data_IF_792406914249
#
_entry.id   IF_792406914249
#
_cell.length_a   1.000
_cell.length_b   1.000
_cell.length_c   1.000
_cell.angle_alpha   90.00
_cell.angle_beta   90.00
_cell.angle_gamma   90.00
#
_symmetry.space_group_name_H-M   'P 1'
#
loop_
_entity.id
_entity.type
_entity.pdbx_description
1 polymer ?
#
# COMPACT_ATOMS: atom_id res chain seq x y z
N UNK A 1 15.27 -11.47 -6.94
CA UNK A 1 14.87 -10.61 -6.03
C UNK A 1 13.67 -9.21 -6.72
N UNK A 2 13.19 -8.89 -5.74
CA UNK A 2 12.02 -7.61 -6.72
C UNK A 2 13.51 -6.51 -6.47
N UNK A 3 12.71 -5.85 -7.90
CA UNK A 3 13.69 -4.87 -8.00
C UNK A 3 13.71 -3.49 -7.41
N UNK A 4 14.31 -2.78 -6.67
CA UNK A 4 14.09 -1.51 -5.93
C UNK A 4 12.89 0.05 -6.41
N UNK A 5 13.48 -0.13 -7.90
CA UNK A 5 12.53 0.64 -8.87
C UNK A 5 10.98 0.29 -8.62
N UNK A 6 11.15 -1.08 -9.03
CA UNK A 6 9.34 -1.63 -9.19
C UNK A 6 8.68 -1.11 -7.66
N UNK A 7 9.40 -1.83 -6.90
CA UNK A 7 8.99 -2.02 -5.39
C UNK A 7 8.73 -0.35 -4.71
N UNK A 8 9.34 0.84 -5.28
CA UNK A 8 9.67 1.92 -4.97
C UNK A 8 8.18 2.25 -6.02
N UNK A 9 8.06 2.23 -6.95
CA UNK A 9 6.67 2.76 -8.01
C UNK A 9 5.48 2.10 -7.70
N UNK A 10 5.36 0.59 -6.92
CA UNK A 10 4.55 0.03 -6.42
C UNK A 10 3.65 0.79 -4.97
N UNK A 11 4.50 0.87 -4.50
CA UNK A 11 4.72 1.94 -3.06
C UNK A 11 3.47 3.24 -2.98
N UNK A 12 4.56 4.11 -4.31
CA UNK A 12 4.08 5.36 -5.01
C UNK A 12 2.46 4.74 -5.35
N UNK A 13 2.36 3.86 -6.38
CA UNK A 13 0.82 4.00 -6.86
C UNK A 13 -0.26 3.58 -5.87
N UNK A 14 -0.05 2.76 -4.79
CA UNK A 14 -0.66 2.86 -3.71
C UNK A 14 -0.64 4.02 -2.56
N UNK A 15 -0.33 4.45 -2.37
CA UNK A 15 -0.02 5.52 -1.24
C UNK A 15 -1.35 6.33 -2.46
N UNK A 16 -1.03 6.87 -3.56
CA UNK A 16 -1.39 7.85 -4.33
C UNK A 16 -3.88 7.23 -4.55
N UNK A 17 -3.48 5.72 -5.07
CA UNK A 17 -4.48 5.12 -3.90
C UNK A 17 -5.66 5.20 -3.02
N UNK A 18 -4.64 5.16 -1.89
CA UNK A 18 -4.96 5.52 -0.41
C UNK A 18 -5.09 7.11 0.10
N UNK A 19 -4.00 8.12 -0.43
CA UNK A 19 -4.43 9.17 -0.28
C UNK A 19 -5.45 9.85 -0.87
N UNK A 20 -6.39 9.72 -2.42
CA UNK A 20 -7.62 10.18 -2.73
C UNK A 20 -8.38 9.00 -3.34
N UNK A 21 -9.01 7.93 -2.23
CA UNK A 21 -9.55 7.35 -2.37
C UNK A 21 -10.69 7.36 -3.45
N UNK A 22 -11.13 8.71 -3.34
CA UNK A 22 -12.37 8.89 -4.15
C UNK A 22 -12.32 9.20 -5.43
N UNK A 23 -10.51 9.09 -6.35
CA UNK A 23 -10.42 9.52 -7.30
C UNK A 23 -9.88 8.00 -8.51
N UNK A 24 -11.04 7.64 -8.85
CA UNK A 24 -10.72 6.02 -9.53
C UNK A 24 -9.44 5.81 -10.58
N UNK A 25 -9.12 7.05 -11.46
CA UNK A 25 -7.54 7.10 -11.98
C UNK A 25 -6.80 6.32 -11.40
N UNK A 26 -6.40 6.81 -10.26
CA UNK A 26 -5.62 6.36 -9.37
C UNK A 26 -5.26 4.68 -8.91
N UNK A 27 -6.99 4.31 -9.04
CA UNK A 27 -6.86 2.59 -9.07
C UNK A 27 -6.67 1.72 -10.21
N UNK A 28 -7.13 2.46 -11.29
CA UNK A 28 -7.15 2.27 -12.87
C UNK A 28 -5.15 1.94 -13.18
N UNK A 29 -4.58 2.80 -12.63
CA UNK A 29 -3.05 3.46 -13.24
C UNK A 29 -2.69 2.27 -12.31
N UNK A 30 -3.30 1.84 -10.71
CA UNK A 30 -2.37 0.85 -10.76
C UNK A 30 -2.70 -0.62 -11.03
N UNK A 31 -3.87 -0.51 -11.40
CA UNK A 31 -4.35 -2.06 -12.14
C UNK A 31 -3.73 -2.17 -13.82
N UNK A 32 -3.48 -1.13 -14.24
CA UNK A 32 -2.61 -1.48 -15.16
C UNK A 32 -1.39 -1.67 -15.17
N UNK A 33 -0.79 -1.02 -14.25
CA UNK A 33 0.68 -1.29 -14.11
C UNK A 33 0.84 -2.71 -13.80
N UNK A 34 0.02 -3.31 -12.78
CA UNK A 34 0.22 -4.79 -12.18
C UNK A 34 0.09 -5.12 -13.44
N UNK A 35 -0.90 -4.98 -14.46
CA UNK A 35 -1.05 -5.79 -15.23
C UNK A 35 -0.08 -6.00 -16.33
N UNK A 36 0.90 -4.76 -16.76
CA UNK A 36 1.55 -4.76 -17.90
C UNK A 36 2.55 -5.14 -17.62
N UNK A 37 3.40 -5.98 -16.13
CA UNK A 37 4.64 -6.78 -16.19
C UNK A 37 4.09 -7.91 -15.09
N UNK A 38 5.10 -9.04 -15.44
CA UNK A 38 4.54 -10.10 -14.21
C UNK A 38 5.11 -9.21 -13.24
N UNK A 39 6.71 -9.04 -13.38
CA UNK A 39 7.75 -8.63 -12.68
C UNK A 39 7.07 -7.19 -11.58
N UNK A 40 6.14 -6.53 -11.83
CA UNK A 40 5.62 -5.31 -11.33
C UNK A 40 4.51 -6.09 -10.40
N UNK A 41 3.57 -7.09 -10.90
CA UNK A 41 2.80 -8.03 -9.86
C UNK A 41 3.48 -8.43 -8.83
N UNK A 42 4.90 -9.01 -9.29
CA UNK A 42 5.57 -9.16 -8.26
C UNK A 42 5.93 -8.41 -6.98
N UNK A 43 6.36 -7.13 -7.59
CA UNK A 43 6.84 -6.16 -6.68
C UNK A 43 5.48 -6.23 -5.75
N UNK A 44 4.44 -5.50 -6.60
CA UNK A 44 3.16 -4.64 -5.72
C UNK A 44 2.72 -6.34 -4.64
N UNK A 45 2.69 -7.77 -4.81
CA UNK A 45 2.42 -8.97 -4.22
C UNK A 45 3.58 -9.01 -2.81
N UNK A 46 5.11 -8.29 -2.81
CA UNK A 46 5.33 -8.30 -1.97
C UNK A 46 5.63 -6.42 -1.04
N UNK A 47 4.87 -5.71 -1.84
CA UNK A 47 4.26 -4.28 -0.90
C UNK A 47 3.27 -4.92 -0.01
N UNK A 48 2.24 -6.00 -0.90
CA UNK A 48 1.20 -5.87 -0.16
C UNK A 48 1.36 -7.31 1.14
N UNK A 49 2.35 -8.03 1.07
CA UNK A 49 2.77 -8.72 2.20
C UNK A 49 3.12 -7.66 3.22
N UNK A 50 4.06 -6.92 3.05
CA UNK A 50 4.98 -5.80 4.21
C UNK A 50 3.79 -5.06 4.71
N UNK A 51 2.84 -4.16 3.91
CA UNK A 51 1.55 -3.98 4.11
C UNK A 51 0.67 -4.69 5.46
N UNK A 52 0.52 -5.60 4.84
CA UNK A 52 -0.53 -7.03 5.57
C UNK A 52 0.51 -7.43 7.31
N UNK A 53 1.52 -7.23 7.35
CA UNK A 53 2.66 -6.92 8.23
C UNK A 53 2.08 -6.26 9.38
N UNK A 54 2.59 -5.04 8.36
CA UNK A 54 2.66 -4.01 9.61
C UNK A 54 1.37 -3.49 9.63
N UNK A 55 -0.02 -3.58 9.58
CA UNK A 55 -1.35 -3.87 9.94
C UNK A 55 -1.60 -4.51 10.87
N UNK A 56 -1.29 -5.34 10.77
CA UNK A 56 -1.10 -6.64 12.03
C UNK A 56 -0.69 -6.47 12.98
N UNK A 57 0.66 -5.55 12.57
CA UNK A 57 1.58 -5.47 13.97
C UNK A 57 0.70 -4.35 14.73
N UNK A 58 0.20 -3.10 14.02
CA UNK A 58 -0.73 -2.05 15.00
C UNK A 58 -2.11 -2.38 15.22
N UNK A 59 -2.68 -3.04 14.85
CA UNK A 59 -3.72 -3.55 15.55
C UNK A 59 -3.33 -4.36 16.70
N UNK A 60 -2.57 -5.23 17.32
CA UNK A 60 -1.95 -6.11 18.13
C UNK A 60 -1.45 -5.59 19.02
N UNK A 61 -1.03 -3.70 19.23
CA UNK A 61 -0.35 -3.22 20.43
C UNK A 61 -1.95 -2.08 20.39
N UNK A 62 -2.56 -2.36 21.80
CA UNK A 62 -3.66 -1.83 22.22
C UNK A 62 -4.07 -0.29 22.83
N UNK A 63 -2.47 -0.28 22.55
CA UNK A 63 -1.98 1.38 23.42
C UNK A 63 -1.74 2.73 22.76
N UNK A 64 -1.83 2.41 20.72
CA UNK A 64 -1.99 3.61 20.57
C UNK A 64 -3.31 4.24 19.83
N UNK A 65 -4.55 3.44 20.76
CA UNK A 65 -5.98 4.61 19.78
C UNK A 65 -6.24 4.74 21.05
N UNK A 66 -6.47 6.48 21.13
CA UNK A 66 -7.19 7.47 22.13
C UNK A 66 -7.14 7.92 23.32
N UNK A 67 -5.87 8.86 23.03
CA UNK A 67 -5.46 10.09 24.14
C UNK A 67 -6.26 11.05 23.45
N UNK A 68 -7.36 11.39 23.14
CA UNK A 68 -7.50 12.72 22.55
C UNK A 68 -9.52 12.69 22.81
N UNK A 69 -9.70 12.16 24.08
CA UNK A 69 -11.54 12.71 24.48
C UNK A 69 -11.08 13.81 24.78
N UNK A 70 -11.64 14.97 24.56
CA UNK A 70 -11.33 16.38 24.86
C UNK A 70 -12.40 16.18 25.93
N UNK A 71 -12.19 17.26 27.09
CA UNK A 71 -13.02 17.50 27.99
C UNK A 71 -14.07 17.88 28.06
#
# INVERSE_FOLDING_TARGET
MVDDERFAKAAELLLAVTGEPEEPAHLQELIDWVKADVRNKAAFEELERVWQVTGDVLQREPGLAHEDTVR
#
